data_IF_025391467435
#
_entry.id   IF_025391467435
#
_cell.length_a   1.000
_cell.length_b   1.000
_cell.length_c   1.000
_cell.angle_alpha   90.00
_cell.angle_beta   90.00
_cell.angle_gamma   90.00
#
_symmetry.space_group_name_H-M   'P 1'
#
loop_
_entity.id
_entity.type
_entity.pdbx_description
1 polymer ?
#
# COMPACT_ATOMS: atom_id res chain seq x y z
N UNK A 1 -8.64 -31.56 11.97
CA UNK A 1 -8.23 -29.31 12.01
C UNK A 1 -8.44 -28.88 10.76
N UNK A 2 -8.88 -27.59 11.01
CA UNK A 2 -8.63 -26.71 9.52
C UNK A 2 -7.34 -26.86 9.15
N UNK A 3 -6.91 -26.79 8.01
CA UNK A 3 -5.30 -26.81 7.46
C UNK A 3 -5.15 -25.40 7.18
N UNK A 4 -4.20 -25.09 8.17
CA UNK A 4 -4.00 -23.57 7.93
C UNK A 4 -2.40 -23.57 7.03
N UNK A 5 -2.90 -23.79 6.07
CA UNK A 5 -1.61 -23.47 4.80
C UNK A 5 -1.73 -22.56 4.67
N UNK A 6 -0.98 -21.81 5.09
CA UNK A 6 -0.69 -20.20 5.05
C UNK A 6 0.38 -19.52 4.10
N UNK A 7 0.36 -20.21 2.91
CA UNK A 7 1.50 -19.44 1.89
C UNK A 7 0.77 -17.95 1.59
N UNK A 8 1.14 -17.10 2.70
CA UNK A 8 0.82 -15.77 1.86
C UNK A 8 2.49 -15.25 1.38
N UNK A 9 2.14 -15.15 0.17
CA UNK A 9 3.69 -14.54 -0.46
C UNK A 9 3.34 -12.85 -0.52
N UNK A 10 4.67 -13.40 0.87
CA UNK A 10 5.36 -11.73 1.69
C UNK A 10 5.64 -10.61 0.17
N UNK A 11 6.37 -11.77 -0.71
CA UNK A 11 7.12 -10.92 -1.98
C UNK A 11 5.68 -9.95 -2.88
N UNK A 12 4.84 -10.43 -2.84
CA UNK A 12 3.75 -10.22 -3.72
C UNK A 12 3.07 -8.88 -3.34
N UNK A 13 2.83 -9.10 -1.32
CA UNK A 13 2.46 -8.16 -0.51
C UNK A 13 3.49 -7.11 -0.61
N UNK A 14 4.60 -7.18 -0.75
CA UNK A 14 5.54 -6.30 -0.51
C UNK A 14 5.63 -5.88 -1.74
N UNK A 15 5.34 -6.25 -3.14
CA UNK A 15 5.30 -5.75 -4.49
C UNK A 15 4.23 -4.52 -4.40
N UNK A 16 2.98 -5.43 -4.04
CA UNK A 16 1.89 -4.35 -3.84
C UNK A 16 1.49 -2.96 -3.15
N UNK A 17 1.96 -3.20 -1.66
CA UNK A 17 2.45 -2.00 -1.05
C UNK A 17 3.40 -1.33 -1.69
N UNK A 18 4.41 -1.28 -2.19
CA UNK A 18 5.10 -0.88 -2.84
C UNK A 18 4.95 0.55 -4.40
N UNK A 19 4.08 -0.94 -4.80
CA UNK A 19 3.52 0.23 -6.11
C UNK A 19 2.35 1.04 -5.37
N UNK A 20 1.45 0.94 -4.74
CA UNK A 20 0.32 1.32 -3.96
C UNK A 20 0.96 2.73 -3.83
N UNK A 21 2.25 2.84 -2.99
CA UNK A 21 3.39 4.12 -2.38
C UNK A 21 4.01 4.80 -4.02
N UNK A 22 3.73 3.96 -4.88
CA UNK A 22 4.39 5.06 -6.32
C UNK A 22 3.50 5.44 -6.67
N UNK A 23 1.92 4.95 -6.79
CA UNK A 23 1.33 5.57 -7.35
C UNK A 23 0.62 6.40 -6.46
N UNK A 24 0.49 7.00 -5.31
CA UNK A 24 0.53 7.85 -4.26
C UNK A 24 1.27 9.30 -4.80
N UNK A 25 2.22 8.96 -4.94
CA UNK A 25 3.62 9.85 -5.11
C UNK A 25 3.84 10.78 -6.84
N UNK A 26 2.86 9.61 -8.12
CA UNK A 26 2.21 10.32 -9.16
C UNK A 26 1.33 11.48 -9.26
N UNK A 27 -0.16 11.08 -8.01
CA UNK A 27 -1.19 11.64 -8.26
C UNK A 27 -0.58 13.35 -6.83
N UNK A 28 0.96 13.04 -6.34
CA UNK A 28 1.16 13.95 -5.57
C UNK A 28 1.80 14.98 -6.25
N UNK A 29 2.57 14.45 -7.15
CA UNK A 29 3.48 14.95 -8.21
C UNK A 29 3.06 15.71 -9.74
N UNK A 30 1.33 16.04 -9.62
CA UNK A 30 0.98 15.86 -11.10
C UNK A 30 -0.63 16.43 -9.87
N UNK A 31 -0.58 18.07 -9.93
CA UNK A 31 -1.69 18.33 -9.73
C UNK A 31 -2.73 18.88 -11.13
N UNK A 32 -3.91 19.24 -10.52
CA UNK A 32 -4.66 18.97 -11.91
C UNK A 32 -5.26 20.37 -12.58
N UNK A 33 -4.21 21.48 -11.40
CA UNK A 33 -4.35 22.81 -11.73
C UNK A 33 -3.69 23.17 -12.85
N UNK A 34 -1.93 22.03 -13.02
CA UNK A 34 -1.32 22.56 -14.21
C UNK A 34 -1.83 21.75 -15.23
N UNK A 35 -3.04 21.43 -15.54
CA UNK A 35 -3.65 20.30 -15.90
C UNK A 35 -4.79 21.08 -17.14
N UNK A 36 -5.46 21.98 -16.61
CA UNK A 36 -6.56 22.49 -16.59
C UNK A 36 -6.27 24.30 -17.35
N UNK A 37 -6.93 24.73 -18.36
CA UNK A 37 -6.45 26.47 -18.54
C UNK A 37 -6.85 27.39 -17.99
N UNK A 38 -6.19 28.38 -17.38
CA UNK A 38 -6.59 29.85 -16.62
C UNK A 38 -7.93 30.10 -17.60
N UNK A 39 -8.38 30.99 -16.31
CA UNK A 39 -9.90 32.15 -16.36
C UNK A 39 -9.92 32.62 -18.04
N UNK A 40 -8.57 33.23 -18.14
CA UNK A 40 -7.93 33.70 -18.94
C UNK A 40 -7.67 33.40 -20.23
N UNK A 41 -7.31 32.19 -20.06
CA UNK A 41 -7.64 31.36 -21.27
C UNK A 41 -8.90 30.98 -22.08
N UNK A 42 -9.69 30.52 -20.94
CA UNK A 42 -11.30 30.32 -21.53
C UNK A 42 -11.99 31.18 -22.29
N UNK A 43 -11.97 32.61 -21.95
CA UNK A 43 -12.73 33.83 -22.24
C UNK A 43 -14.30 33.36 -22.16
N UNK A 44 -14.94 32.51 -21.30
CA UNK A 44 -16.45 32.81 -21.08
C UNK A 44 -16.76 32.50 -19.70
N UNK A 45 -17.34 32.83 -18.79
CA UNK A 45 -17.75 32.93 -17.48
C UNK A 45 -18.22 31.53 -17.37
N UNK A 46 -19.44 31.11 -18.50
CA UNK A 46 -19.80 29.76 -18.02
C UNK A 46 -18.89 28.72 -18.04
N UNK A 47 -18.04 28.66 -19.00
CA UNK A 47 -17.03 27.43 -19.32
C UNK A 47 -16.25 27.58 -17.99
N UNK A 48 -15.16 29.13 -17.64
CA UNK A 48 -14.62 28.65 -17.01
C UNK A 48 -15.12 28.18 -15.35
N UNK A 49 -16.88 28.56 -15.02
CA UNK A 49 -17.10 28.16 -13.56
C UNK A 49 -17.54 26.46 -13.91
N UNK A 50 -17.45 25.83 -15.22
CA UNK A 50 -17.50 24.18 -14.86
C UNK A 50 -16.35 23.67 -14.86
N UNK A 51 -15.18 24.32 -15.34
CA UNK A 51 -13.70 23.86 -15.62
C UNK A 51 -13.35 24.41 -13.65
N UNK A 52 -13.97 25.16 -12.98
CA UNK A 52 -12.92 25.35 -11.34
C UNK A 52 -13.97 24.65 -11.06
N UNK A 53 -15.30 23.67 -11.16
CA UNK A 53 -16.32 22.73 -10.30
C UNK A 53 -15.62 21.57 -10.37
N UNK A 54 -15.17 21.19 -12.06
CA UNK A 54 -14.63 19.82 -12.54
C UNK A 54 -13.40 20.02 -11.31
N UNK A 55 -12.25 21.26 -11.45
CA UNK A 55 -10.92 20.93 -10.75
C UNK A 55 -11.56 20.59 -8.95
N UNK A 56 -12.49 21.31 -8.76
CA UNK A 56 -12.51 21.34 -7.02
C UNK A 56 -12.60 19.97 -6.43
N UNK A 57 -13.84 19.41 -7.36
CA UNK A 57 -14.53 18.12 -7.41
C UNK A 57 -13.33 17.14 -7.78
N UNK A 58 -12.35 17.04 -8.71
CA UNK A 58 -10.98 16.26 -8.80
C UNK A 58 -10.52 16.44 -7.70
N UNK A 59 -9.60 17.44 -7.38
CA UNK A 59 -9.03 17.40 -6.14
C UNK A 59 -9.67 17.02 -5.05
N UNK A 60 -10.77 17.16 -4.49
CA UNK A 60 -11.74 16.42 -3.46
C UNK A 60 -11.58 15.16 -3.39
N UNK A 61 -11.61 14.55 -4.67
CA UNK A 61 -11.80 12.70 -5.11
C UNK A 61 -10.71 12.68 -4.95
N UNK A 62 -9.70 12.93 -5.34
CA UNK A 62 -8.08 12.48 -5.75
C UNK A 62 -7.45 12.76 -4.47
N UNK A 63 -7.48 13.52 -3.56
CA UNK A 63 -7.23 13.57 -2.40
C UNK A 63 -7.81 11.91 -1.22
N UNK A 64 -9.07 12.06 -1.45
CA UNK A 64 -9.84 11.31 -0.45
C UNK A 64 -9.43 9.73 -0.85
N UNK A 65 -9.16 9.65 -2.05
CA UNK A 65 -8.75 8.13 -2.91
C UNK A 65 -7.19 7.92 -2.15
N UNK A 66 -6.32 8.83 -2.52
CA UNK A 66 -5.12 8.82 -2.12
C UNK A 66 -5.11 8.64 -0.45
N UNK A 67 -5.79 9.08 0.95
CA UNK A 67 -5.68 8.80 1.85
C UNK A 67 -6.14 7.20 1.90
N UNK A 68 -7.16 6.74 1.11
CA UNK A 68 -8.05 5.44 1.32
C UNK A 68 -6.42 4.23 0.47
N UNK A 69 -5.62 4.73 -0.21
CA UNK A 69 -4.49 4.11 -1.22
C UNK A 69 -3.24 4.21 0.07
N UNK A 70 -2.96 5.20 0.70
CA UNK A 70 -2.07 5.26 1.95
C UNK A 70 -2.57 4.41 3.17
N UNK A 71 -3.59 4.71 3.57
CA UNK A 71 -4.01 3.28 4.43
C UNK A 71 -3.85 1.96 3.92
N UNK A 72 -4.24 1.42 2.91
CA UNK A 72 -4.38 -0.02 1.84
C UNK A 72 -2.62 -0.11 2.11
N UNK A 73 -1.66 0.96 1.79
CA UNK A 73 -0.21 0.20 1.60
C UNK A 73 0.39 0.10 3.15
N UNK A 74 -0.33 0.69 3.91
CA UNK A 74 0.13 0.73 5.43
C UNK A 74 -0.30 -0.25 5.91
N UNK A 75 -1.47 -0.53 5.67
CA UNK A 75 -2.41 -2.71 6.34
C UNK A 75 -1.31 -3.15 5.54
N UNK A 76 -0.97 -3.63 4.43
CA UNK A 76 -0.49 -4.69 3.46
C UNK A 76 1.13 -4.57 4.32
N UNK A 77 1.78 -3.73 4.60
CA UNK A 77 2.93 -3.73 5.12
C UNK A 77 3.24 -4.55 6.62
N UNK A 78 1.80 -3.66 7.32
CA UNK A 78 1.60 -4.43 8.19
C UNK A 78 1.38 -5.87 8.52
N UNK A 79 0.32 -6.23 7.33
CA UNK A 79 0.23 -7.64 7.98
C UNK A 79 1.29 -8.52 7.07
N UNK A 80 2.70 -7.87 5.88
CA UNK A 80 3.54 -9.17 6.11
C UNK A 80 4.43 -9.03 6.83
N UNK A 81 4.64 -7.48 8.03
CA UNK A 81 5.47 -7.67 8.82
C UNK A 81 5.09 -8.68 9.95
N UNK A 82 3.65 -9.28 10.11
CA UNK A 82 3.15 -9.93 11.23
C UNK A 82 3.31 -11.25 11.12
N UNK A 83 3.11 -11.67 9.45
CA UNK A 83 4.01 -13.12 9.06
C UNK A 83 5.04 -13.26 8.81
N UNK A 84 5.74 -12.75 8.38
CA UNK A 84 7.13 -12.77 8.94
C UNK A 84 7.79 -12.89 10.46
N UNK A 85 7.39 -12.26 11.24
CA UNK A 85 7.69 -12.56 12.75
C UNK A 85 7.01 -13.28 13.31
N UNK A 86 6.24 -14.30 12.68
CA UNK A 86 5.09 -15.20 13.25
C UNK A 86 6.02 -16.34 12.18
N UNK A 87 6.79 -16.47 11.24
CA UNK A 87 7.50 -17.27 10.68
C UNK A 87 8.61 -17.75 11.15
N UNK A 88 9.60 -16.20 11.28
CA UNK A 88 10.71 -16.49 12.12
C UNK A 88 9.98 -16.93 14.01
N UNK A 89 9.75 -16.66 14.18
CA UNK A 89 9.75 -17.62 16.06
C UNK A 89 9.65 -18.85 15.54
N UNK A 90 8.66 -19.62 14.91
CA UNK A 90 8.26 -20.80 14.30
C UNK A 90 9.84 -21.21 13.79
N UNK A 91 10.53 -20.56 13.16
CA UNK A 91 11.56 -21.10 12.46
C UNK A 91 12.68 -21.18 14.00
N UNK A 92 12.57 -20.29 14.75
CA UNK A 92 13.69 -20.23 15.86
C UNK A 92 13.08 -21.45 16.53
N UNK A 93 11.91 -21.37 17.01
CA UNK A 93 11.54 -22.83 18.06
C UNK A 93 11.90 -23.89 17.37
N UNK A 94 11.64 -24.22 16.05
CA UNK A 94 11.95 -25.52 15.57
C UNK A 94 13.73 -25.85 15.55
N UNK A 95 14.36 -25.14 15.17
CA UNK A 95 15.65 -25.11 15.20
C UNK A 95 15.95 -24.89 16.52
N UNK A 96 15.98 -24.71 17.54
CA UNK A 96 16.17 -24.98 19.08
C UNK A 96 15.80 -26.71 19.60
N UNK A 97 14.73 -27.12 18.88
CA UNK A 97 14.03 -28.09 18.80
C UNK A 97 14.80 -29.28 18.70
N UNK A 98 15.23 -29.14 17.34
CA UNK A 98 16.66 -29.50 16.58
C UNK A 98 17.13 -29.86 17.25
N UNK A 99 17.93 -28.87 17.62
CA UNK A 99 19.26 -28.97 18.69
C UNK A 99 19.60 -29.88 19.87
N UNK A 100 17.98 -29.99 20.46
CA UNK A 100 17.92 -30.38 21.72
C UNK A 100 17.63 -32.18 21.30
N UNK A 101 17.06 -32.29 20.21
CA UNK A 101 16.70 -34.05 19.89
C UNK A 101 18.35 -34.65 19.60
N UNK A 102 19.44 -33.56 18.80
CA UNK A 102 20.37 -33.55 18.65
C UNK A 102 21.38 -34.25 19.83
N UNK A 103 21.12 -33.44 20.70
CA UNK A 103 22.02 -33.49 21.82
C UNK A 103 21.72 -34.79 22.77
N UNK A 104 20.35 -35.22 22.46
CA UNK A 104 19.95 -36.58 23.10
C UNK A 104 20.14 -38.02 22.07
N UNK A 105 20.01 -37.90 21.04
CA UNK A 105 20.74 -38.52 20.26
C UNK A 105 22.52 -39.34 20.61
N UNK A 106 22.95 -38.67 21.18
CA UNK A 106 25.04 -38.28 21.11
C UNK A 106 25.12 -38.63 22.59
N UNK A 107 24.11 -38.93 23.93
CA UNK A 107 24.07 -39.27 24.54
C UNK A 107 23.94 -41.38 25.11
#
# INVERSE_FOLDING_TARGET
>A
MPSYDYEVDLESMGKAAQGLNETLQLFKDKDVEDLVPSRSDVGSDVVWNAIDEFEGRWEEGVNNLCQDVEEMAGRLGKIAMNYFETDKAGYDALSALKGTIAAVKVL
#
